data_IF_828085937486
#
_entry.id   IF_828085937486
#
_cell.length_a   1.000
_cell.length_b   1.000
_cell.length_c   1.000
_cell.angle_alpha   90.00
_cell.angle_beta   90.00
_cell.angle_gamma   90.00
#
_symmetry.space_group_name_H-M   'P 1'
#
loop_
_entity.id
_entity.type
_entity.pdbx_description
1 polymer ?
#
# COMPACT_ATOMS: atom_id res chain seq x y z
N UNK A 1 -7.23 3.25 -4.49
CA UNK A 1 -5.83 3.50 -5.23
C UNK A 1 -4.82 4.08 -4.19
N UNK A 2 -5.36 4.26 -2.54
CA UNK A 2 -3.70 4.21 -1.72
C UNK A 2 -3.41 2.96 -1.97
N UNK A 3 -3.42 1.72 -2.19
CA UNK A 3 -2.87 0.16 -1.88
C UNK A 3 -1.41 0.62 -2.33
N UNK A 4 -0.31 0.38 -1.95
CA UNK A 4 1.01 0.21 -2.48
C UNK A 4 1.56 -1.06 -3.56
N UNK A 5 0.51 -1.98 -2.98
CA UNK A 5 0.34 -2.88 -3.64
C UNK A 5 -0.58 -2.77 -4.89
N UNK A 6 -1.08 -2.36 -5.01
CA UNK A 6 -1.73 -2.07 -6.12
C UNK A 6 -0.85 -0.72 -7.10
N UNK A 7 -0.60 0.09 -6.36
CA UNK A 7 -0.09 0.96 -6.61
C UNK A 7 1.54 0.43 -7.74
N UNK A 8 2.26 -0.11 -6.90
CA UNK A 8 3.65 -1.53 -7.39
C UNK A 8 2.95 -2.50 -9.34
N UNK A 9 1.82 -2.72 -8.81
CA UNK A 9 1.44 -3.21 -10.16
C UNK A 9 0.86 -2.28 -11.49
N UNK A 10 0.18 -1.58 -10.97
CA UNK A 10 -0.05 0.05 -11.66
C UNK A 10 1.29 0.64 -12.23
N UNK A 11 1.95 0.92 -11.40
CA UNK A 11 3.68 1.07 -12.25
C UNK A 11 4.17 0.61 -13.34
N UNK A 12 3.96 -1.10 -13.00
CA UNK A 12 4.80 -1.76 -13.91
C UNK A 12 4.06 -1.65 -15.02
N UNK A 13 2.84 -1.52 -15.14
CA UNK A 13 1.52 -1.52 -16.29
C UNK A 13 1.79 -0.45 -17.01
N UNK A 14 2.14 1.02 -16.47
CA UNK A 14 2.92 2.54 -17.15
C UNK A 14 4.08 1.97 -17.50
N UNK A 15 4.48 1.20 -17.57
CA UNK A 15 6.11 1.35 -17.90
C UNK A 15 5.78 -0.34 -19.35
N UNK A 16 4.96 -0.60 -18.96
CA UNK A 16 4.77 -1.49 -19.99
C UNK A 16 4.74 -2.76 -19.62
N UNK A 17 4.87 -3.14 -18.42
CA UNK A 17 5.13 -4.57 -18.20
C UNK A 17 4.05 -5.34 -17.49
N UNK A 18 3.46 -6.41 -17.66
CA UNK A 18 2.94 -7.26 -17.57
C UNK A 18 2.69 -7.61 -15.71
N UNK A 19 1.57 -7.02 -14.99
CA UNK A 19 1.81 -7.21 -13.59
C UNK A 19 0.51 -7.68 -12.92
N UNK A 20 0.71 -8.11 -11.64
CA UNK A 20 -0.24 -8.62 -10.88
C UNK A 20 -0.15 -8.33 -9.42
N UNK A 21 -0.91 -7.69 -8.65
CA UNK A 21 -1.32 -7.41 -7.53
C UNK A 21 -2.17 -8.34 -6.52
N UNK A 22 -1.63 -9.11 -5.38
CA UNK A 22 -2.01 -10.02 -5.04
C UNK A 22 -1.80 -9.58 -3.22
N UNK A 23 -3.61 -9.71 -2.88
CA UNK A 23 -3.71 -9.50 -1.46
C UNK A 23 -4.63 -10.06 -0.68
N UNK A 24 -4.18 -10.48 0.41
CA UNK A 24 -5.08 -11.08 1.29
C UNK A 24 -5.90 -10.51 2.18
N UNK A 25 -7.25 -10.71 2.37
CA UNK A 25 -8.11 -10.04 3.13
C UNK A 25 -8.20 -10.04 4.40
N UNK A 26 -6.75 -9.90 4.97
CA UNK A 26 -6.47 -9.79 6.50
C UNK A 26 -7.36 -9.17 7.57
N UNK A 27 -7.85 -10.11 8.34
CA UNK A 27 -8.66 -9.53 9.62
C UNK A 27 -8.13 -9.83 11.10
N UNK A 28 -7.92 -8.59 11.71
CA UNK A 28 -6.84 -8.97 12.93
C UNK A 28 -7.75 -10.20 13.92
N UNK A 29 -8.79 -10.23 13.91
CA UNK A 29 -9.44 -11.06 14.93
C UNK A 29 -9.93 -12.34 13.88
N UNK A 30 -9.76 -12.64 12.88
CA UNK A 30 -10.24 -13.80 12.30
C UNK A 30 -8.58 -14.49 11.69
N UNK A 31 -8.16 -13.74 10.71
CA UNK A 31 -6.91 -14.26 10.10
C UNK A 31 -5.93 -14.27 11.12
N UNK A 32 -5.12 -15.50 10.56
CA UNK A 32 -3.34 -16.52 11.28
C UNK A 32 -2.63 -16.19 10.23
N UNK A 33 -1.00 -16.30 10.63
CA UNK A 33 -0.17 -16.31 9.89
C UNK A 33 0.02 -17.53 9.08
N UNK A 34 -0.66 -18.52 9.20
CA UNK A 34 -0.77 -19.58 8.24
C UNK A 34 -1.25 -19.58 6.96
N UNK A 35 -2.49 -18.80 7.11
CA UNK A 35 -3.37 -18.88 6.13
C UNK A 35 -2.40 -17.79 4.76
N UNK A 36 -1.68 -17.38 5.10
CA UNK A 36 -0.44 -16.75 4.23
C UNK A 36 0.07 -18.15 3.09
N UNK A 37 0.13 -18.90 3.53
CA UNK A 37 0.40 -20.24 3.33
C UNK A 37 -0.34 -21.12 2.23
N UNK A 38 -1.50 -20.91 2.30
CA UNK A 38 -2.98 -21.33 1.86
C UNK A 38 -3.29 -20.07 0.83
N UNK A 39 -3.04 -18.86 1.10
CA UNK A 39 -3.31 -17.48 0.04
C UNK A 39 -2.33 -18.16 -0.90
N UNK A 40 -0.79 -18.69 -0.91
CA UNK A 40 -0.08 -18.93 -2.05
C UNK A 40 -0.58 -19.89 -2.97
N UNK A 41 -1.02 -20.80 -2.04
CA UNK A 41 -1.80 -22.24 -2.39
C UNK A 41 -2.55 -22.06 -4.24
N UNK A 42 -3.17 -21.04 -3.47
CA UNK A 42 -4.84 -20.64 -4.25
C UNK A 42 -4.09 -19.75 -5.15
N UNK A 43 -3.00 -18.62 -5.37
CA UNK A 43 -3.06 -17.75 -6.62
C UNK A 43 -1.93 -18.39 -7.27
N UNK A 44 -1.01 -19.48 -6.84
CA UNK A 44 0.28 -20.05 -7.76
C UNK A 44 -0.17 -20.59 -9.22
N UNK A 45 -1.63 -21.33 -9.02
CA UNK A 45 -2.29 -21.52 -10.53
C UNK A 45 -2.43 -20.25 -11.59
N UNK A 46 -2.95 -19.14 -10.49
CA UNK A 46 -2.63 -17.75 -11.15
C UNK A 46 -1.49 -17.17 -11.77
N UNK A 47 -0.35 -17.27 -11.27
CA UNK A 47 0.94 -16.85 -11.38
C UNK A 47 2.06 -17.59 -12.79
N UNK A 48 1.13 -19.10 -12.56
CA UNK A 48 1.96 -20.25 -13.37
C UNK A 48 0.92 -20.04 -14.69
N UNK A 49 -0.57 -19.45 -14.82
CA UNK A 49 -1.15 -19.19 -16.48
C UNK A 49 -0.62 -17.49 -16.51
N UNK A 50 -0.42 -16.45 -15.74
CA UNK A 50 0.27 -15.26 -16.22
C UNK A 50 1.49 -15.62 -16.98
N UNK A 51 2.26 -16.05 -16.63
CA UNK A 51 3.61 -16.65 -16.52
C UNK A 51 3.72 -17.43 -18.51
N UNK A 52 2.73 -18.54 -18.25
CA UNK A 52 2.33 -19.35 -19.59
C UNK A 52 1.85 -18.32 -20.81
N UNK A 53 1.01 -17.16 -20.57
CA UNK A 53 0.74 -16.64 -21.06
C UNK A 53 0.90 -15.16 -21.36
N UNK A 54 1.79 -14.56 -20.67
CA UNK A 54 2.89 -13.67 -21.21
C UNK A 54 3.64 -14.01 -22.15
N UNK A 55 4.53 -15.63 -22.07
CA UNK A 55 5.34 -15.95 -23.00
C UNK A 55 4.59 -16.23 -24.35
N UNK A 56 3.44 -16.56 -24.56
CA UNK A 56 2.68 -16.80 -25.62
C UNK A 56 1.97 -15.40 -26.59
N UNK A 57 2.72 -14.11 -25.53
CA UNK A 57 1.73 -12.83 -26.04
C UNK A 57 0.49 -12.77 -25.86
N UNK A 58 -0.73 -13.95 -24.96
CA UNK A 58 -1.60 -13.67 -24.87
C UNK A 58 -2.22 -13.45 -23.78
N UNK A 59 -1.24 -13.24 -22.75
CA UNK A 59 -1.92 -12.34 -21.30
C UNK A 59 -2.50 -11.09 -21.77
N UNK A 60 -3.88 -10.55 -20.62
CA UNK A 60 -4.69 -9.52 -21.20
C UNK A 60 -3.64 -7.94 -21.20
N UNK A 61 -4.05 -7.42 -22.57
CA UNK A 61 -2.95 -5.92 -22.45
C UNK A 61 -3.86 -4.68 -21.90
N UNK A 62 -2.99 -3.57 -21.90
CA UNK A 62 -3.56 -2.77 -21.25
C UNK A 62 -3.62 -2.79 -19.96
N UNK A 63 -3.98 -3.80 -19.01
CA UNK A 63 -4.37 -3.63 -17.62
C UNK A 63 -3.61 -4.50 -16.72
N UNK A 64 -3.61 -4.52 -15.82
CA UNK A 64 -2.74 -5.38 -14.46
C UNK A 64 -4.09 -5.89 -13.96
N UNK A 65 -4.15 -7.42 -12.77
CA UNK A 65 -4.84 -7.85 -12.55
C UNK A 65 -5.06 -7.87 -11.09
N UNK A 66 -5.94 -7.58 -10.23
CA UNK A 66 -5.65 -7.06 -9.16
C UNK A 66 -6.54 -8.40 -8.23
N UNK A 67 -5.59 -9.31 -7.79
CA UNK A 67 -6.22 -10.54 -7.31
C UNK A 67 -6.53 -10.18 -5.39
N UNK A 68 -8.04 -10.54 -4.99
CA UNK A 68 -7.97 -10.37 -3.43
C UNK A 68 -8.17 -12.02 -3.01
N UNK A 69 -7.84 -12.53 -1.94
CA UNK A 69 -7.85 -13.60 -1.75
C UNK A 69 -8.82 -13.32 -0.43
N UNK A 70 -9.57 -13.99 -0.40
CA UNK A 70 -10.60 -14.15 0.91
C UNK A 70 -9.95 -14.59 2.63
N UNK A 71 -10.57 -13.77 3.36
CA UNK A 71 -9.94 -14.32 4.39
C UNK A 71 -9.56 -15.17 4.98
N UNK A 72 -10.58 -16.45 4.63
CA UNK A 72 -10.00 -18.08 4.65
C UNK A 72 -10.04 -18.09 3.52
N UNK A 73 -8.40 -18.46 2.97
CA UNK A 73 -8.23 -18.92 1.64
C UNK A 73 -8.46 -20.35 1.51
N UNK A 74 -8.15 -21.00 2.79
CA UNK A 74 -8.44 -22.81 2.53
C UNK A 74 -9.50 -23.18 2.22
N UNK A 75 -10.63 -22.40 2.88
CA UNK A 75 -12.13 -22.48 2.63
C UNK A 75 -12.92 -21.73 0.78
N UNK A 76 -11.25 -21.04 0.30
CA UNK A 76 -12.34 -20.78 -0.84
C UNK A 76 -12.79 -21.34 -1.86
N UNK A 77 -14.00 -20.56 -2.46
CA UNK A 77 -15.25 -21.42 -3.55
C UNK A 77 -14.86 -20.92 -4.98
N UNK A 78 -13.20 -20.97 -5.10
CA UNK A 78 -13.25 -20.77 -6.91
C UNK A 78 -12.88 -19.13 -6.82
N UNK A 79 -12.89 -18.81 -8.17
CA UNK A 79 -12.49 -17.49 -8.38
C UNK A 79 -13.28 -16.83 -9.06
N UNK A 80 -13.41 -15.53 -9.49
CA UNK A 80 -14.58 -14.51 -9.89
C UNK A 80 -13.96 -13.65 -10.42
N UNK A 81 -14.13 -13.00 -11.57
CA UNK A 81 -14.04 -11.98 -12.34
C UNK A 81 -15.11 -10.79 -11.65
N UNK A 82 -14.38 -9.64 -11.40
CA UNK A 82 -14.65 -8.58 -10.31
C UNK A 82 -14.62 -7.48 -11.11
N UNK A 83 -15.60 -6.25 -10.90
CA UNK A 83 -15.33 -4.98 -10.96
C UNK A 83 -14.49 -4.27 -9.80
N UNK A 84 -13.88 -3.38 -9.92
CA UNK A 84 -13.78 -2.52 -8.71
C UNK A 84 -14.96 -1.67 -8.28
N UNK A 85 -15.22 -2.19 -7.18
CA UNK A 85 -16.01 -1.39 -6.15
C UNK A 85 -15.32 0.62 -5.72
N UNK A 86 -16.57 1.20 -6.30
CA UNK A 86 -15.77 2.44 -5.54
C UNK A 86 -16.25 2.74 -4.08
N UNK A 87 -16.41 1.62 -3.07
CA UNK A 87 -16.38 1.62 -1.50
C UNK A 87 -14.85 1.99 -1.12
N UNK A 88 -15.03 3.17 0.18
CA UNK A 88 -14.71 3.95 0.34
C UNK A 88 -14.38 4.58 1.95
N UNK A 89 -14.16 3.87 2.98
CA UNK A 89 -14.27 4.28 4.70
C UNK A 89 -14.00 5.75 4.50
N UNK A 90 -15.04 6.33 5.29
CA UNK A 90 -15.24 7.65 5.32
C UNK A 90 -13.85 8.03 7.06
N UNK A 91 -12.88 9.25 6.04
CA UNK A 91 -11.69 9.11 6.82
C UNK A 91 -12.43 10.14 8.35
N UNK A 92 -11.75 9.69 9.54
CA UNK A 92 -11.99 10.35 10.56
C UNK A 92 -10.79 10.89 11.33
N UNK A 93 -10.64 12.07 11.72
CA UNK A 93 -9.04 12.76 12.38
C UNK A 93 -9.59 12.76 13.99
N UNK A 94 -8.99 12.39 14.82
CA UNK A 94 -9.19 12.14 15.92
C UNK A 94 -7.79 13.13 16.40
N UNK A 95 -7.55 13.95 17.37
CA UNK A 95 -7.02 15.14 18.05
C UNK A 95 -6.31 13.95 19.25
N UNK A 96 -5.21 13.55 19.55
CA UNK A 96 -4.45 13.00 20.69
C UNK A 96 -3.56 13.71 20.84
N UNK A 97 -3.04 13.19 22.34
CA UNK A 97 -2.26 14.09 23.25
C UNK A 97 -0.67 13.59 23.29
N UNK A 98 -0.21 14.87 22.88
CA UNK A 98 1.15 14.59 23.06
C UNK A 98 1.86 13.86 23.35
N UNK A 99 1.51 13.14 24.72
CA UNK A 99 1.83 12.54 25.92
C UNK A 99 1.75 10.94 25.54
N UNK A 100 1.23 10.50 24.92
CA UNK A 100 0.56 8.79 24.41
C UNK A 100 1.64 8.82 23.11
N UNK A 101 2.87 9.40 23.10
CA UNK A 101 3.52 8.28 21.78
C UNK A 101 5.21 8.21 22.73
N UNK A 102 5.85 7.29 22.58
CA UNK A 102 7.16 6.93 23.64
C UNK A 102 8.50 7.52 22.90
N UNK A 103 8.04 8.64 21.80
CA UNK A 103 9.10 9.37 21.48
C UNK A 103 9.38 10.29 22.16
N UNK A 104 9.18 10.77 23.19
CA UNK A 104 9.71 11.34 24.47
C UNK A 104 11.05 10.45 25.09
N UNK A 105 10.90 8.74 24.65
CA UNK A 105 12.18 8.53 25.19
C UNK A 105 13.55 8.64 24.19
N UNK A 106 13.19 8.96 23.15
CA UNK A 106 14.35 9.55 22.24
C UNK A 106 15.53 10.67 23.05
N UNK A 107 14.87 11.51 24.09
CA UNK A 107 15.57 13.19 24.88
C UNK A 107 16.19 11.91 26.11
N UNK A 108 16.45 10.85 26.34
CA UNK A 108 17.19 10.38 27.16
C UNK A 108 18.67 10.19 27.14
N UNK A 109 19.89 10.96 27.32
CA UNK A 109 21.45 10.78 26.73
C UNK A 109 21.84 11.97 25.87
N UNK A 110 22.05 12.50 25.85
CA UNK A 110 22.88 13.58 25.14
C UNK A 110 24.26 13.98 26.00
N UNK A 111 24.07 13.23 27.41
CA UNK A 111 25.54 13.71 28.21
C UNK A 111 26.75 13.12 28.23
N UNK A 112 27.42 11.83 26.92
CA UNK A 112 28.51 11.21 27.29
C UNK A 112 28.78 11.48 26.15
N UNK A 113 29.65 12.47 25.62
CA UNK A 113 30.11 12.67 24.80
C UNK A 113 31.73 12.29 24.47
N UNK A 114 32.42 11.60 24.78
CA UNK A 114 33.59 10.85 25.21
C UNK A 114 34.11 9.46 24.58
N UNK A 115 32.88 8.81 24.00
CA UNK A 115 33.21 7.27 23.61
C UNK A 115 33.10 7.29 22.03
N UNK A 116 32.40 8.56 21.47
CA UNK A 116 32.54 8.35 20.00
C UNK A 116 33.56 8.56 19.13
N UNK A 117 34.76 9.30 20.09
CA UNK A 117 36.02 8.88 18.85
C UNK A 117 36.80 7.74 18.97
N UNK A 118 36.56 6.93 20.37
CA UNK A 118 37.04 5.44 20.07
C UNK A 118 36.98 4.16 19.12
N UNK A 119 35.51 4.69 19.04
CA UNK A 119 34.46 3.65 18.20
C UNK A 119 35.18 3.41 16.78
N UNK A 120 35.29 5.12 16.36
CA UNK A 120 35.57 5.29 14.63
C UNK A 120 37.37 4.94 14.21
N UNK A 121 37.97 4.30 15.43
CA UNK A 121 39.54 4.11 15.17
C UNK A 121 38.75 2.40 15.05
N UNK A 122 38.46 1.77 16.03
CA UNK A 122 37.96 0.54 15.85
C UNK A 122 37.17 0.03 14.68
N UNK A 123 36.61 0.74 13.89
CA UNK A 123 35.52 0.92 12.84
C UNK A 123 36.66 0.25 11.39
N UNK A 124 37.29 0.83 11.02
CA UNK A 124 38.60 0.82 10.02
C UNK A 124 39.05 -0.75 10.26
N UNK A 125 39.39 -1.45 10.97
CA UNK A 125 40.00 -2.41 10.70
C UNK A 125 38.84 -3.77 11.25
N UNK A 126 37.62 -3.89 11.94
CA UNK A 126 36.45 -4.60 11.36
C UNK A 126 35.81 -4.90 9.89
N UNK A 127 36.25 -4.23 8.88
CA UNK A 127 35.85 -4.08 7.70
C UNK A 127 36.25 -5.96 6.90
N UNK A 128 37.14 -5.95 7.60
CA UNK A 128 37.62 -7.52 6.84
C UNK A 128 37.09 -8.99 7.65
N UNK A 129 35.87 -8.86 8.14
CA UNK A 129 35.36 -9.92 8.76
C UNK A 129 33.96 -10.26 8.22
N UNK A 130 33.43 -10.44 6.93
CA UNK A 130 32.49 -10.73 6.47
C UNK A 130 31.73 -11.70 7.07
N UNK A 131 30.90 -12.08 7.00
CA UNK A 131 29.78 -13.17 7.39
C UNK A 131 29.53 -13.44 9.31
N UNK A 132 28.53 -12.91 9.52
CA UNK A 132 27.47 -13.93 10.51
C UNK A 132 26.62 -12.90 11.20
N UNK A 133 24.94 -13.43 10.53
CA UNK A 133 23.60 -13.09 11.52
C UNK A 133 23.42 -11.71 11.60
N UNK A 134 22.65 -11.51 11.73
CA UNK A 134 21.08 -11.29 12.18
C UNK A 134 20.68 -9.73 13.06
N UNK A 135 19.71 -9.35 12.33
CA UNK A 135 18.61 -8.16 12.96
C UNK A 135 18.88 -7.25 13.82
N UNK A 136 18.51 -5.81 12.82
CA UNK A 136 17.93 -4.88 13.75
C UNK A 136 17.33 -3.64 12.65
N UNK A 137 17.32 -3.57 11.20
CA UNK A 137 17.31 -2.13 10.19
C UNK A 137 15.99 -1.69 11.13
N UNK A 138 16.27 -0.63 12.01
CA UNK A 138 15.59 0.37 12.23
C UNK A 138 15.32 1.14 11.00
N UNK A 139 13.84 0.35 10.13
CA UNK A 139 13.91 1.67 9.12
C UNK A 139 13.61 3.51 9.87
N UNK A 140 14.43 4.24 8.94
CA UNK A 140 14.28 5.67 9.59
C UNK A 140 12.93 5.67 8.89
N UNK A 141 12.49 6.52 9.66
CA UNK A 141 10.58 6.98 8.59
C UNK A 141 11.36 8.38 8.94
N UNK A 142 11.45 8.88 7.47
CA UNK A 142 11.71 10.20 6.63
C UNK A 142 10.89 11.42 6.83
N UNK A 143 10.90 11.91 7.99
CA UNK A 143 9.59 13.44 8.51
C UNK A 143 9.48 14.08 7.54
N UNK A 144 8.70 14.15 6.78
CA UNK A 144 8.81 15.40 5.87
C UNK A 144 7.90 16.75 6.15
N UNK A 145 8.97 17.23 6.53
CA UNK A 145 8.43 18.84 7.53
C UNK A 145 8.09 19.73 6.32
N UNK A 146 6.69 20.43 6.39
CA UNK A 146 6.18 21.10 5.46
C UNK A 146 6.34 22.44 6.26
N UNK A 147 7.65 23.32 5.38
CA UNK A 147 7.94 24.46 6.31
C UNK A 147 7.19 25.79 5.15
N UNK A 148 6.26 26.17 6.22
CA UNK A 148 5.83 26.95 5.68
C UNK A 148 6.52 28.00 6.99
N UNK A 149 7.84 29.10 5.97
CA UNK A 149 8.55 29.53 6.98
C UNK A 149 7.95 30.84 7.66
N UNK A 150 7.67 30.97 8.82
CA UNK A 150 7.57 32.04 9.45
C UNK A 150 8.13 31.84 10.62
N UNK A 151 8.97 32.98 11.04
CA UNK A 151 9.73 32.96 12.45
C UNK A 151 9.32 32.50 13.72
N UNK A 152 11.00 31.59 14.06
CA UNK A 152 10.26 30.82 15.00
C UNK A 152 9.88 31.38 16.64
N UNK A 153 8.53 31.63 16.60
CA UNK A 153 8.09 31.43 18.30
C UNK A 153 8.47 30.59 18.84
N UNK A 154 8.67 30.94 20.06
CA UNK A 154 9.28 29.91 21.27
C UNK A 154 7.75 29.12 21.89
N UNK A 155 6.60 29.77 21.43
CA UNK A 155 5.31 29.55 22.02
C UNK A 155 4.31 28.31 21.25
N UNK A 156 5.09 27.51 19.80
CA UNK A 156 4.48 26.99 18.98
C UNK A 156 3.63 25.60 19.48
N UNK A 157 2.14 25.79 20.12
CA UNK A 157 1.71 24.41 20.57
C UNK A 157 1.42 23.51 19.18
N UNK A 158 2.30 22.38 19.27
CA UNK A 158 1.78 21.71 18.41
C UNK A 158 0.68 20.62 18.92
N UNK A 159 -0.06 20.43 17.54
CA UNK A 159 -1.43 19.57 18.05
C UNK A 159 -0.96 18.18 17.11
N UNK A 160 -1.16 17.02 17.86
CA UNK A 160 -1.11 16.14 16.80
C UNK A 160 -2.67 15.02 16.33
N UNK A 161 -2.99 14.67 15.18
CA UNK A 161 -4.01 13.52 14.39
C UNK A 161 -3.78 12.62 14.14
N UNK A 162 -4.13 11.88 14.90
CA UNK A 162 -4.55 10.71 14.40
C UNK A 162 -5.64 10.42 12.99
N UNK A 163 -4.97 9.77 11.99
CA UNK A 163 -6.61 9.80 10.63
C UNK A 163 -6.49 8.08 11.15
N UNK A 164 -7.99 8.08 11.06
CA UNK A 164 -8.88 6.55 11.45
C UNK A 164 -10.08 6.16 10.19
N UNK A 165 -9.97 5.72 9.63
CA UNK A 165 -11.37 5.12 8.67
C UNK A 165 -12.14 4.04 9.16
N UNK A 166 -13.24 4.62 9.12
CA UNK A 166 -14.63 4.29 9.79
C UNK A 166 -15.50 3.41 8.65
N UNK A 167 -15.75 1.98 8.89
CA UNK A 167 -16.33 1.63 7.64
C UNK A 167 -17.96 1.92 7.78
N UNK A 168 -18.22 2.17 6.59
CA UNK A 168 -19.91 1.97 6.27
C UNK A 168 -20.54 1.08 5.58
N UNK A 169 -21.54 0.06 6.22
CA UNK A 169 -22.22 -1.02 5.39
C UNK A 169 -23.34 -0.26 4.58
N UNK A 170 -23.03 -1.28 3.37
CA UNK A 170 -23.76 -0.32 2.27
C UNK A 170 -24.48 -2.06 1.81
N UNK A 171 -25.74 -1.51 1.80
CA UNK A 171 -27.13 -3.06 1.60
C UNK A 171 -26.96 -3.40 0.22
N UNK A 172 -26.76 -2.45 -0.30
CA UNK A 172 -27.39 -2.38 -1.90
C UNK A 172 -26.18 -2.29 -2.75
N UNK A 173 -25.69 -3.72 -2.95
CA UNK A 173 -24.49 -3.54 -4.32
C UNK A 173 -24.35 -4.46 -5.04
N UNK A 174 -24.00 -4.21 -6.70
CA UNK A 174 -23.77 -5.25 -7.61
C UNK A 174 -23.31 -6.41 -7.06
N UNK A 175 -23.89 -7.68 -7.49
CA UNK A 175 -22.98 -8.92 -7.47
C UNK A 175 -21.54 -9.13 -7.73
N UNK A 176 -21.16 -8.61 -8.69
CA UNK A 176 -19.69 -8.50 -9.50
C UNK A 176 -18.81 -7.56 -8.59
N UNK A 177 -18.96 -6.65 -7.58
CA UNK A 177 -18.04 -5.95 -7.19
C UNK A 177 -17.43 -7.02 -5.95
N UNK A 178 -15.68 -6.68 -6.20
CA UNK A 178 -14.76 -7.18 -5.68
C UNK A 178 -14.88 -7.48 -4.30
N UNK A 179 -15.48 -6.38 -3.20
CA UNK A 179 -15.70 -6.75 -2.06
C UNK A 179 -16.95 -8.12 -1.56
N UNK A 180 -17.81 -8.20 -2.26
CA UNK A 180 -18.59 -9.08 -2.49
C UNK A 180 -18.38 -9.92 -2.99
N UNK A 181 -17.72 -10.25 -3.97
CA UNK A 181 -16.99 -11.18 -4.06
C UNK A 181 -16.11 -11.98 -2.84
N UNK A 182 -15.25 -11.39 -2.48
CA UNK A 182 -14.52 -11.59 -1.01
C UNK A 182 -15.70 -12.18 0.39
N UNK A 183 -16.35 -11.26 0.42
CA UNK A 183 -17.55 -11.71 1.64
C UNK A 183 -18.22 -12.94 1.37
N UNK A 184 -18.58 -13.15 0.16
CA UNK A 184 -18.75 -14.37 -0.42
C UNK A 184 -17.95 -15.56 -0.23
N UNK A 185 -16.36 -15.65 -0.13
CA UNK A 185 -15.62 -16.43 0.09
C UNK A 185 -15.06 -16.82 -1.53
N UNK A 186 -15.08 -16.30 -2.47
CA UNK A 186 -14.09 -16.15 -3.95
C UNK A 186 -13.48 -15.31 -3.48
N UNK A 187 -12.17 -15.88 -4.71
CA UNK A 187 -10.91 -14.97 -4.80
C UNK A 187 -11.73 -14.07 -6.12
N UNK A 188 -11.17 -12.62 -5.74
CA UNK A 188 -11.75 -11.67 -6.44
C UNK A 188 -10.67 -11.40 -7.55
N UNK A 189 -10.57 -11.37 -9.11
CA UNK A 189 -10.00 -11.47 -9.61
C UNK A 189 -10.40 -9.97 -10.50
N UNK A 190 -10.11 -8.43 -10.80
CA UNK A 190 -10.57 -6.83 -11.04
C UNK A 190 -9.40 -7.15 -11.77
N UNK A 191 -9.41 -6.60 -12.91
CA UNK A 191 -8.85 -5.81 -13.99
C UNK A 191 -8.85 -4.66 -13.75
N UNK A 192 -7.33 -3.71 -13.74
CA UNK A 192 -7.53 -2.51 -13.83
C UNK A 192 -6.86 -2.05 -15.29
N UNK A 193 -7.47 -0.74 -15.61
CA UNK A 193 -6.68 -0.26 -17.03
C UNK A 193 -6.28 1.13 -15.80
N UNK A 194 -5.17 1.59 -17.16
CA UNK A 194 -5.05 3.25 -16.67
C UNK A 194 -5.60 3.72 -17.31
N UNK A 195 -6.13 4.06 -18.22
CA UNK A 195 -7.35 4.86 -18.73
C UNK A 195 -8.05 4.31 -18.99
N UNK A 196 -10.06 4.50 -18.78
CA UNK A 196 -10.98 4.37 -19.53
C UNK A 196 -10.54 5.06 -20.58
N UNK A 197 -10.17 5.70 -21.98
CA UNK A 197 -10.52 6.26 -23.04
C UNK A 197 -10.54 7.43 -22.41
N UNK A 198 -9.45 8.66 -22.34
CA UNK A 198 -9.64 9.78 -22.12
C UNK A 198 -10.53 10.38 -22.83
N UNK A 199 -11.85 10.44 -22.62
CA UNK A 199 -12.46 10.98 -23.25
C UNK A 199 -12.64 12.06 -24.39
N UNK A 200 -12.98 12.35 -25.33
CA UNK A 200 -12.72 13.06 -26.76
C UNK A 200 -13.24 14.53 -25.65
N UNK A 201 -14.26 14.24 -25.08
CA UNK A 201 -15.06 15.24 -24.17
C UNK A 201 -14.19 15.87 -22.86
N UNK A 202 -13.15 15.48 -22.62
CA UNK A 202 -12.35 16.26 -21.40
C UNK A 202 -11.14 16.43 -21.87
N UNK A 203 -10.67 16.26 -23.12
CA UNK A 203 -9.56 17.21 -24.16
C UNK A 203 -9.99 18.44 -24.71
N UNK A 204 -11.51 18.53 -25.12
CA UNK A 204 -12.46 19.21 -25.95
C UNK A 204 -12.71 20.92 -24.43
N UNK A 205 -13.69 19.86 -23.07
CA UNK A 205 -13.67 20.34 -22.16
C UNK A 205 -12.40 21.54 -21.21
N UNK A 206 -11.25 20.98 -21.25
CA UNK A 206 -10.28 21.21 -21.06
C UNK A 206 -9.41 22.45 -22.15
N UNK A 207 -9.26 22.11 -23.54
CA UNK A 207 -9.46 23.31 -24.77
C UNK A 207 -9.94 24.42 -24.55
N UNK A 208 -11.22 24.22 -24.07
CA UNK A 208 -12.36 25.59 -23.82
C UNK A 208 -11.85 25.75 -23.39
N UNK A 209 -11.82 25.59 -21.96
CA UNK A 209 -11.30 26.24 -20.74
C UNK A 209 -10.47 26.92 -20.77
N UNK A 210 -9.55 26.47 -21.50
CA UNK A 210 -7.86 27.26 -21.64
C UNK A 210 -8.10 28.15 -22.52
N UNK A 211 -9.19 28.08 -23.64
CA UNK A 211 -9.22 29.48 -24.19
C UNK A 211 -10.03 30.09 -24.16
N UNK A 212 -10.94 30.01 -22.79
CA UNK A 212 -11.85 31.02 -22.18
C UNK A 212 -11.03 31.64 -21.48
N UNK A 213 -9.99 31.20 -20.88
CA UNK A 213 -8.98 32.23 -19.78
C UNK A 213 -8.08 32.94 -20.64
N UNK A 214 -7.16 32.90 -21.79
CA UNK A 214 -6.82 33.70 -22.46
C UNK A 214 -7.46 34.73 -23.35
#
# INVERSE_FOLDING_TARGET
FYSGVVGGAREALVSGVPSLSISLNWKREESQESDFKDAVAVCLPLITAAIRDIEKGVFPKSCFLSIEIPTSPSANKGFKLTKQSMWRSAPNWLAVSANRHPSSAAHFMSNQQSLGLQLAQLSRDASAAGAARRVSAQRQNVEVESVGAVKSDTNKVKKYFRLEFINKEQEEAEEDLDFKALDNGFVAVTPFSLCPQIEVDIQTAASDWISGAL
#
